data_IF_068049545050
#
_entry.id   IF_068049545050
#
_cell.length_a   1.000
_cell.length_b   1.000
_cell.length_c   1.000
_cell.angle_alpha   90.00
_cell.angle_beta   90.00
_cell.angle_gamma   90.00
#
_symmetry.space_group_name_H-M   'P 1'
#
loop_
_entity.id
_entity.type
_entity.pdbx_description
1 polymer ?
#
# COMPACT_ATOMS: atom_id res chain seq x y z
N UNK A 1 -45.28 20.45 34.85
CA UNK A 1 -45.29 19.54 33.61
C UNK A 1 -43.80 19.55 32.97
N UNK A 2 -43.00 18.59 33.40
CA UNK A 2 -41.67 17.85 33.56
C UNK A 2 -41.62 17.15 32.45
N UNK A 3 -41.20 17.39 31.22
CA UNK A 3 -40.62 16.64 30.17
C UNK A 3 -39.58 15.98 30.64
N UNK A 4 -39.17 14.64 31.48
CA UNK A 4 -37.88 14.43 30.63
C UNK A 4 -37.37 13.37 29.99
N UNK A 5 -36.14 14.12 29.01
CA UNK A 5 -35.55 14.17 27.55
C UNK A 5 -35.24 13.01 27.37
N UNK A 6 -35.48 11.87 27.24
CA UNK A 6 -35.14 10.09 27.07
C UNK A 6 -33.71 10.34 26.59
N UNK A 7 -33.02 9.54 27.72
CA UNK A 7 -31.51 9.04 27.14
C UNK A 7 -31.58 8.50 26.32
N UNK A 8 -31.33 9.14 24.58
CA UNK A 8 -31.53 7.90 23.64
C UNK A 8 -29.95 7.29 23.93
N UNK A 9 -30.06 5.47 23.92
CA UNK A 9 -28.84 5.00 24.26
C UNK A 9 -27.80 5.06 23.36
N UNK A 10 -26.64 5.93 23.27
CA UNK A 10 -25.02 6.43 22.52
C UNK A 10 -25.18 4.57 22.09
N UNK A 11 -25.78 4.23 21.00
CA UNK A 11 -24.85 3.33 20.02
C UNK A 11 -23.65 3.24 20.00
N UNK A 12 -22.72 2.32 20.99
CA UNK A 12 -21.29 2.23 21.20
C UNK A 12 -20.96 1.69 19.65
N UNK A 13 -20.81 2.31 18.25
CA UNK A 13 -19.98 2.17 17.09
C UNK A 13 -18.67 1.80 17.81
N UNK A 14 -18.04 0.45 17.16
CA UNK A 14 -17.21 -0.01 17.74
C UNK A 14 -15.73 0.32 17.03
N UNK A 15 -14.50 1.03 17.99
CA UNK A 15 -13.80 1.55 17.01
C UNK A 15 -13.14 0.28 16.09
N UNK A 16 -13.29 0.80 14.74
CA UNK A 16 -12.44 -0.12 13.64
C UNK A 16 -11.05 -0.17 14.01
N UNK A 17 -10.60 0.39 15.06
CA UNK A 17 -8.87 0.29 15.00
C UNK A 17 -9.07 -0.71 16.38
N UNK A 18 -10.29 -0.62 16.92
CA UNK A 18 -9.99 -2.03 18.38
C UNK A 18 -10.66 -3.12 17.88
N UNK A 19 -11.22 -3.16 16.70
CA UNK A 19 -11.93 -4.12 16.25
C UNK A 19 -10.73 -5.09 15.61
N UNK A 20 -10.31 -4.36 15.06
CA UNK A 20 -8.84 -4.92 13.89
C UNK A 20 -7.76 -5.48 15.23
N UNK A 21 -7.68 -4.94 16.07
CA UNK A 21 -6.62 -4.99 17.28
C UNK A 21 -6.83 -6.16 18.08
N UNK A 22 -8.35 -6.43 17.93
CA UNK A 22 -9.09 -7.80 18.67
C UNK A 22 -9.15 -8.97 17.67
N UNK A 23 -9.03 -8.81 16.23
CA UNK A 23 -8.70 -9.95 15.08
C UNK A 23 -7.38 -9.82 15.37
N UNK A 24 -6.39 -9.02 15.13
CA UNK A 24 -4.81 -9.38 15.12
C UNK A 24 -4.83 -10.51 16.76
N UNK A 25 -5.27 -9.88 17.76
CA UNK A 25 -4.88 -10.59 19.07
C UNK A 25 -5.89 -12.49 18.83
N UNK A 26 -6.45 -12.47 18.20
CA UNK A 26 -6.94 -13.76 17.88
C UNK A 26 -6.30 -14.64 16.90
N UNK A 27 -5.78 -13.85 15.89
CA UNK A 27 -4.72 -14.52 14.91
C UNK A 27 -3.68 -15.43 15.76
N UNK A 28 -3.36 -14.17 16.72
CA UNK A 28 -1.94 -14.70 17.77
C UNK A 28 -2.29 -16.07 18.87
N UNK A 29 -3.90 -15.25 19.01
CA UNK A 29 -4.21 -16.65 20.21
C UNK A 29 -4.37 -18.17 19.23
N UNK A 30 -4.48 -17.81 17.61
CA UNK A 30 -4.58 -19.24 17.47
C UNK A 30 -3.53 -19.57 16.39
N UNK A 31 -2.28 -19.12 17.06
CA UNK A 31 -0.87 -19.51 17.18
C UNK A 31 -0.48 -19.10 15.27
N UNK A 32 -1.10 -17.95 14.63
CA UNK A 32 -0.85 -17.43 13.36
C UNK A 32 -0.32 -16.34 13.44
N UNK A 33 0.78 -16.04 13.01
CA UNK A 33 1.99 -14.89 13.22
C UNK A 33 0.98 -13.71 12.32
N UNK A 34 0.51 -12.57 12.79
CA UNK A 34 -0.25 -11.40 11.90
C UNK A 34 1.01 -10.85 10.71
N UNK A 35 1.97 -10.99 11.69
CA UNK A 35 3.37 -9.95 10.59
C UNK A 35 4.61 -10.80 10.24
N UNK A 36 3.76 -11.78 8.94
CA UNK A 36 4.82 -12.79 8.88
C UNK A 36 5.93 -12.75 8.27
N UNK A 37 6.65 -12.82 7.34
CA UNK A 37 7.78 -13.89 6.65
C UNK A 37 7.79 -12.94 5.55
N UNK A 38 8.97 -12.97 4.84
CA UNK A 38 9.13 -12.90 3.36
C UNK A 38 8.63 -13.67 2.51
N UNK A 39 7.93 -13.06 2.06
CA UNK A 39 7.33 -14.23 1.08
C UNK A 39 7.81 -14.37 -0.68
N UNK A 40 7.88 -15.71 -0.84
CA UNK A 40 8.07 -15.60 -2.41
C UNK A 40 6.94 -15.92 -3.23
N UNK A 41 6.81 -14.33 -4.20
CA UNK A 41 5.86 -14.13 -4.75
C UNK A 41 6.37 -14.08 -6.41
N UNK A 42 5.86 -14.81 -7.68
CA UNK A 42 6.81 -15.20 -8.72
C UNK A 42 6.07 -14.47 -10.08
N UNK A 43 5.23 -13.41 -9.72
CA UNK A 43 4.79 -12.67 -10.43
C UNK A 43 4.19 -11.17 -10.03
N UNK A 44 4.38 -10.14 -10.68
CA UNK A 44 3.76 -8.56 -10.40
C UNK A 44 2.26 -8.69 -11.32
N UNK A 45 1.15 -7.80 -10.76
CA UNK A 45 0.28 -8.03 -11.08
C UNK A 45 0.30 -7.00 -13.01
N UNK A 46 1.07 -6.33 -13.00
CA UNK A 46 1.41 -5.61 -14.41
C UNK A 46 2.16 -6.82 -15.76
N UNK A 47 2.41 -8.03 -14.91
CA UNK A 47 3.16 -8.63 -15.65
C UNK A 47 2.19 -9.87 -16.07
N UNK A 48 1.62 -10.24 -15.22
CA UNK A 48 0.10 -11.25 -15.13
C UNK A 48 -1.09 -10.24 -16.37
N UNK A 49 -1.32 -9.23 -16.45
CA UNK A 49 -1.95 -8.62 -17.07
C UNK A 49 -1.23 -8.61 -18.83
N UNK A 50 -0.62 -8.69 -18.88
CA UNK A 50 0.27 -8.32 -20.16
C UNK A 50 1.00 -9.65 -20.70
N UNK A 51 0.93 -11.00 -19.60
CA UNK A 51 1.03 -12.27 -20.79
C UNK A 51 -0.19 -12.84 -20.44
N UNK A 52 -1.49 -12.58 -20.06
CA UNK A 52 -2.45 -13.22 -20.01
C UNK A 52 -3.59 -12.26 -20.89
N UNK A 53 -3.16 -11.00 -21.82
CA UNK A 53 -3.92 -10.36 -22.31
C UNK A 53 -5.28 -10.67 -23.06
N UNK A 54 -4.50 -11.97 -24.16
CA UNK A 54 -5.47 -12.82 -24.73
C UNK A 54 -6.12 -13.94 -24.41
N UNK A 55 -6.26 -14.19 -23.13
CA UNK A 55 -7.14 -15.33 -22.32
C UNK A 55 -8.23 -15.00 -22.51
N UNK A 56 -9.67 -15.75 -23.22
CA UNK A 56 -10.83 -15.89 -23.42
C UNK A 56 -11.33 -15.61 -21.71
N UNK A 57 -12.47 -14.65 -22.25
CA UNK A 57 -13.31 -14.79 -21.07
C UNK A 57 -14.16 -16.24 -20.71
N UNK A 58 -14.08 -16.06 -19.06
CA UNK A 58 -14.37 -17.91 -18.77
C UNK A 58 -13.40 -18.76 -18.97
N UNK A 59 -12.12 -18.37 -19.37
CA UNK A 59 -10.54 -19.68 -19.77
C UNK A 59 -10.25 -19.28 -17.97
N UNK A 60 -9.90 -20.81 -17.80
CA UNK A 60 -8.93 -20.95 -16.86
C UNK A 60 -7.95 -21.55 -17.41
N UNK A 61 -6.67 -21.09 -16.94
CA UNK A 61 -4.99 -21.97 -17.45
C UNK A 61 -5.13 -22.57 -15.78
N UNK A 62 -3.81 -23.35 -16.54
CA UNK A 62 -2.74 -24.28 -15.52
C UNK A 62 -1.77 -23.99 -14.80
N UNK A 63 -1.35 -22.20 -15.08
CA UNK A 63 -0.27 -21.50 -14.31
C UNK A 63 -0.77 -21.25 -13.08
N UNK A 64 0.27 -21.83 -12.44
CA UNK A 64 0.85 -21.58 -11.15
C UNK A 64 0.84 -20.36 -10.83
N UNK A 65 0.72 -19.25 -9.61
CA UNK A 65 0.79 -18.03 -9.46
C UNK A 65 0.86 -17.95 -8.00
N UNK A 66 2.46 -17.27 -7.72
CA UNK A 66 2.45 -16.79 -6.17
C UNK A 66 2.18 -15.32 -6.53
N UNK A 67 1.09 -14.47 -5.85
CA UNK A 67 1.44 -12.77 -6.05
C UNK A 67 1.18 -12.24 -4.64
N UNK A 68 1.30 -10.65 -4.00
CA UNK A 68 1.36 -10.16 -2.80
C UNK A 68 1.25 -8.92 -3.11
N UNK A 69 0.26 -8.59 -2.15
CA UNK A 69 0.10 -6.99 -2.25
C UNK A 69 -1.13 -6.31 -0.85
N UNK A 70 -1.96 -5.32 -1.43
CA UNK A 70 -2.59 -4.86 -0.51
C UNK A 70 -3.55 -4.99 -0.88
N UNK A 71 -5.13 -5.73 0.43
CA UNK A 71 -6.32 -5.71 -0.19
C UNK A 71 -6.72 -4.19 -0.25
N UNK A 72 -7.67 -3.81 -1.12
CA UNK A 72 -7.74 -3.00 -1.49
C UNK A 72 -9.19 -2.59 -2.05
N UNK A 73 -10.18 -3.85 -2.47
CA UNK A 73 -11.08 -4.22 -2.11
C UNK A 73 -11.51 -5.37 -1.58
N UNK A 74 -13.02 -5.69 -0.91
CA UNK A 74 -13.56 -7.47 -0.49
C UNK A 74 -15.19 -6.82 -0.92
N UNK A 75 -15.32 -7.97 -1.73
CA UNK A 75 -16.51 -8.00 -1.94
C UNK A 75 -16.87 -9.98 -1.46
N UNK A 76 -17.76 -10.03 -0.45
CA UNK A 76 -18.17 -11.55 -0.26
C UNK A 76 -19.76 -12.35 -0.84
N UNK A 77 -19.62 -12.62 -1.18
CA UNK A 77 -20.73 -13.36 -2.09
C UNK A 77 -21.11 -15.14 -1.73
N UNK A 78 -21.98 -15.46 -0.13
CA UNK A 78 -22.00 -16.61 0.05
C UNK A 78 -20.37 -17.28 0.11
N UNK A 79 -20.72 -18.22 -0.46
CA UNK A 79 -19.65 -19.04 -0.59
C UNK A 79 -18.27 -18.76 -1.69
N UNK A 80 -18.39 -17.39 -1.99
CA UNK A 80 -17.44 -16.68 -3.23
C UNK A 80 -16.97 -15.50 -2.57
N UNK A 81 -15.91 -15.43 -2.83
CA UNK A 81 -15.55 -13.78 -2.39
C UNK A 81 -13.83 -13.60 -3.33
N UNK A 82 -14.54 -11.99 -3.84
CA UNK A 82 -13.48 -11.12 -4.76
C UNK A 82 -12.59 -10.05 -4.12
N UNK A 83 -11.32 -10.41 -3.73
CA UNK A 83 -10.50 -9.26 -3.59
C UNK A 83 -10.02 -8.51 -4.73
N UNK A 84 -9.74 -7.12 -4.38
CA UNK A 84 -8.32 -6.75 -5.23
C UNK A 84 -7.61 -6.32 -4.70
N UNK A 85 -6.14 -6.95 -5.09
CA UNK A 85 -4.94 -6.91 -4.53
C UNK A 85 -4.33 -6.04 -5.86
N UNK A 86 -3.30 -5.15 -4.66
CA UNK A 86 -2.32 -4.01 -5.50
C UNK A 86 -1.22 -4.47 -5.01
N UNK A 87 -0.44 -4.51 -6.05
CA UNK A 87 1.22 -4.41 -5.75
C UNK A 87 1.83 -3.22 -6.00
N UNK A 88 3.35 -3.60 -6.69
CA UNK A 88 3.95 -2.38 -7.38
C UNK A 88 3.51 -2.29 -8.52
N UNK A 89 2.65 -2.42 -9.34
CA UNK A 89 2.84 -2.72 -10.92
C UNK A 89 1.43 -2.11 -10.81
N UNK A 90 0.07 -2.65 -9.65
CA UNK A 90 -1.21 -2.91 -10.38
C UNK A 90 -2.39 -3.22 -9.79
N UNK A 91 -3.17 -3.38 -10.47
CA UNK A 91 -4.17 -4.48 -9.44
C UNK A 91 -4.48 -5.55 -10.41
N UNK A 92 -4.80 -6.70 -9.31
CA UNK A 92 -4.95 -7.98 -9.39
C UNK A 92 -6.20 -8.47 -8.73
N UNK A 93 -7.12 -9.05 -9.62
CA UNK A 93 -8.23 -9.37 -8.48
C UNK A 93 -8.09 -11.23 -8.29
N UNK A 94 -8.52 -11.17 -6.98
CA UNK A 94 -8.23 -12.35 -6.18
C UNK A 94 -9.54 -13.37 -6.24
N UNK A 95 -9.37 -14.39 -6.63
CA UNK A 95 -10.79 -15.13 -6.98
C UNK A 95 -10.77 -16.50 -5.67
N UNK A 96 -11.70 -16.39 -4.78
CA UNK A 96 -11.68 -17.07 -3.51
C UNK A 96 -12.67 -17.85 -3.44
N UNK A 97 -12.77 -19.07 -3.56
CA UNK A 97 -14.17 -20.04 -3.96
C UNK A 97 -13.56 -20.58 -2.51
N UNK A 98 -14.56 -21.91 -1.90
CA UNK A 98 -14.80 -22.36 -0.86
C UNK A 98 -14.10 -23.87 -0.79
N UNK A 99 -14.40 -24.29 -2.28
CA UNK A 99 -14.11 -25.29 -2.59
C UNK A 99 -12.85 -25.74 -3.19
N UNK A 100 -11.63 -24.24 -3.41
CA UNK A 100 -10.66 -24.36 -3.82
C UNK A 100 -9.31 -23.90 -2.16
N UNK A 101 -9.93 -23.40 -1.23
CA UNK A 101 -9.71 -22.99 -0.31
C UNK A 101 -9.82 -23.69 0.88
N UNK A 102 -11.12 -24.77 0.89
CA UNK A 102 -11.20 -25.37 2.03
C UNK A 102 -12.49 -24.72 3.33
N UNK A 103 -13.22 -25.00 3.74
CA UNK A 103 -13.75 -24.51 5.16
C UNK A 103 -13.05 -23.40 6.10
N UNK A 104 -11.86 -23.70 6.57
CA UNK A 104 -10.66 -23.19 7.93
C UNK A 104 -10.55 -21.99 6.91
N UNK A 105 -9.76 -22.34 5.77
CA UNK A 105 -8.69 -21.08 5.14
C UNK A 105 -9.99 -19.72 4.44
N UNK A 106 -11.03 -20.55 3.35
CA UNK A 106 -11.98 -19.47 3.71
C UNK A 106 -12.58 -18.86 4.80
N UNK A 107 -12.98 -19.34 5.38
CA UNK A 107 -13.08 -18.72 7.12
C UNK A 107 -12.01 -17.54 7.29
N UNK A 108 -10.79 -17.48 7.35
CA UNK A 108 -10.11 -16.90 7.25
C UNK A 108 -10.16 -15.51 6.54
N UNK A 109 -10.16 -15.73 5.35
CA UNK A 109 -10.31 -15.16 4.08
C UNK A 109 -12.04 -13.88 4.50
N UNK A 110 -12.79 -14.34 4.87
CA UNK A 110 -13.86 -13.14 6.00
C UNK A 110 -12.87 -12.59 6.82
N UNK A 111 -12.22 -12.92 7.66
CA UNK A 111 -11.73 -12.05 8.48
C UNK A 111 -10.80 -10.96 8.03
N UNK A 112 -10.04 -11.00 6.90
CA UNK A 112 -9.33 -10.35 6.09
C UNK A 112 -9.95 -8.93 6.21
N UNK A 113 -9.09 -7.60 6.54
CA UNK A 113 -9.46 -6.47 5.90
C UNK A 113 -9.08 -5.55 4.87
N UNK A 114 -9.94 -4.90 4.57
CA UNK A 114 -9.04 -3.66 3.81
C UNK A 114 -7.57 -2.76 3.88
N UNK A 115 -7.11 -2.70 3.68
CA UNK A 115 -5.92 -2.55 4.16
C UNK A 115 -4.52 -3.59 4.52
N UNK A 116 -5.17 -4.55 4.32
CA UNK A 116 -4.28 -5.87 4.66
C UNK A 116 -3.49 -5.92 3.90
N UNK A 117 -2.36 -6.73 4.20
CA UNK A 117 -1.09 -7.54 3.18
C UNK A 117 -1.44 -9.02 3.06
N UNK A 118 -1.49 -9.69 1.97
CA UNK A 118 -1.42 -11.03 1.66
C UNK A 118 -0.49 -11.09 0.46
N UNK A 119 -0.39 -12.51 0.71
CA UNK A 119 0.23 -13.12 -0.50
C UNK A 119 -1.23 -14.19 -1.11
N UNK A 120 -0.61 -14.57 -1.93
CA UNK A 120 -2.08 -15.66 -2.74
C UNK A 120 -1.22 -16.89 -3.32
N UNK A 121 -1.36 -17.68 -3.52
CA UNK A 121 -0.59 -19.12 -4.27
C UNK A 121 -2.20 -19.35 -4.88
N UNK A 122 -2.01 -19.60 -6.40
CA UNK A 122 -3.51 -19.61 -7.24
C UNK A 122 -2.94 -20.07 -8.54
N UNK A 123 -4.21 -20.34 -9.42
CA UNK A 123 -4.32 -20.27 -11.25
C UNK A 123 -4.63 -19.35 -11.56
N UNK A 124 -4.54 -18.68 -12.91
CA UNK A 124 -4.41 -17.65 -13.42
C UNK A 124 -5.76 -18.09 -14.13
N UNK A 125 -7.19 -17.30 -14.31
CA UNK A 125 -8.20 -16.88 -14.72
C UNK A 125 -8.89 -16.13 -15.40
N UNK A 126 -9.68 -16.00 -16.51
CA UNK A 126 -10.22 -14.70 -16.68
C UNK A 126 -11.95 -15.17 -16.48
N UNK A 127 -12.72 -14.34 -15.75
CA UNK A 127 -13.79 -14.12 -15.15
C UNK A 127 -15.40 -14.43 -16.45
N UNK A 128 -15.92 -14.90 -16.23
CA UNK A 128 -16.94 -14.52 -17.66
C UNK A 128 -17.51 -13.08 -17.79
N UNK A 129 -16.79 -12.30 -16.68
CA UNK A 129 -17.17 -10.51 -17.19
C UNK A 129 -15.59 -10.45 -17.13
N UNK A 130 -14.73 -10.75 -17.82
CA UNK A 130 -13.94 -10.32 -18.89
C UNK A 130 -12.51 -9.97 -18.06
N UNK A 131 -12.82 -9.84 -16.30
CA UNK A 131 -11.73 -9.65 -15.30
C UNK A 131 -11.00 -10.94 -15.25
N UNK A 132 -9.34 -10.29 -15.43
CA UNK A 132 -8.15 -11.35 -15.04
C UNK A 132 -8.24 -11.29 -13.57
N UNK A 133 -8.21 -12.81 -13.23
CA UNK A 133 -7.79 -12.51 -11.81
C UNK A 133 -6.82 -14.02 -11.59
N UNK A 134 -6.54 -14.18 -10.15
CA UNK A 134 -6.01 -15.49 -9.65
C UNK A 134 -6.96 -16.30 -8.65
N UNK A 135 -7.47 -17.40 -9.44
CA UNK A 135 -8.03 -18.28 -8.03
C UNK A 135 -7.11 -18.58 -7.05
N UNK A 136 -7.42 -18.33 -5.80
CA UNK A 136 -6.41 -18.76 -4.59
C UNK A 136 -6.41 -20.07 -4.20
N UNK A 137 -5.96 -20.91 -4.26
CA UNK A 137 -5.67 -22.17 -3.72
C UNK A 137 -4.74 -22.03 -2.20
N UNK A 138 -4.58 -20.78 -1.52
CA UNK A 138 -3.84 -20.78 -0.45
C UNK A 138 -3.57 -18.98 -0.26
N UNK A 139 -3.77 -18.44 1.10
CA UNK A 139 -3.89 -17.44 1.17
C UNK A 139 -3.35 -16.91 2.49
N UNK A 140 -2.10 -16.57 2.51
CA UNK A 140 -1.61 -15.95 3.54
C UNK A 140 -1.40 -14.79 4.10
N UNK A 141 -1.53 -14.22 5.52
CA UNK A 141 -1.81 -12.96 6.36
C UNK A 141 -0.28 -12.28 6.47
N UNK A 142 0.30 -11.48 5.40
CA UNK A 142 1.55 -11.28 5.10
C UNK A 142 2.10 -9.73 6.61
N UNK A 143 0.75 -8.80 6.47
CA UNK A 143 0.98 -7.98 7.58
C UNK A 143 -0.69 -7.18 7.66
N UNK A 144 -0.82 -7.34 9.08
CA UNK A 144 -2.54 -6.63 9.39
C UNK A 144 -2.06 -5.26 9.34
N UNK A 145 -3.08 -4.99 8.96
CA UNK A 145 -3.47 -3.02 8.68
C UNK A 145 -4.77 -3.00 9.85
N UNK A 146 -4.24 -2.27 10.66
CA UNK A 146 -4.48 -2.06 12.40
C UNK A 146 -5.63 -0.73 12.11
N UNK A 147 -5.00 0.41 10.84
CA UNK A 147 -5.88 1.36 10.91
C UNK A 147 -6.57 0.90 9.16
N UNK A 148 -8.05 1.18 9.23
CA UNK A 148 -8.89 1.09 8.61
C UNK A 148 -8.16 2.57 6.82
N UNK A 149 -8.36 1.92 5.85
CA UNK A 149 -8.09 3.11 4.91
C UNK A 149 -8.86 3.93 4.98
N UNK A 150 -8.89 5.67 4.57
CA UNK A 150 -9.93 6.24 4.23
C UNK A 150 -10.88 5.72 3.22
N UNK A 151 -12.15 6.26 3.53
CA UNK A 151 -12.94 5.71 2.19
C UNK A 151 -12.64 5.93 0.41
N UNK A 152 -13.04 5.39 0.15
CA UNK A 152 -12.58 5.06 -1.43
C UNK A 152 -13.21 6.68 -2.37
N UNK A 153 -14.26 6.57 -2.02
CA UNK A 153 -14.99 7.81 -2.98
C UNK A 153 -14.70 8.90 -2.62
N UNK A 154 -13.96 9.55 -1.87
CA UNK A 154 -13.25 11.19 -1.57
C UNK A 154 -11.89 11.26 -1.98
N UNK A 155 -11.34 9.84 -1.80
CA UNK A 155 -9.76 10.18 -2.07
C UNK A 155 -9.64 10.93 -0.32
N UNK A 156 -7.98 10.47 0.10
CA UNK A 156 -7.73 11.82 0.66
C UNK A 156 -7.28 12.97 -0.06
N UNK A 157 -8.94 13.93 -0.10
CA UNK A 157 -8.51 14.86 -0.18
C UNK A 157 -7.71 16.47 0.01
N UNK A 158 -8.06 16.48 1.49
CA UNK A 158 -7.36 17.13 2.23
C UNK A 158 -5.86 17.45 2.18
N UNK A 159 -5.34 18.32 1.64
CA UNK A 159 -3.92 18.51 1.57
C UNK A 159 -2.99 18.69 2.75
N UNK A 160 -3.53 19.04 3.78
CA UNK A 160 -2.50 19.28 5.14
C UNK A 160 -2.48 17.39 4.96
N UNK A 161 -3.32 16.48 5.40
CA UNK A 161 -3.37 15.36 5.69
C UNK A 161 -2.68 14.47 4.65
N UNK A 162 -3.00 14.95 3.46
CA UNK A 162 -1.66 13.95 2.48
C UNK A 162 -0.24 14.23 2.93
N UNK A 163 0.02 15.66 3.00
CA UNK A 163 1.57 16.06 3.34
C UNK A 163 2.03 15.06 4.52
N UNK A 164 0.98 14.99 5.53
CA UNK A 164 1.01 14.77 6.98
C UNK A 164 1.42 12.96 6.93
N UNK A 165 0.48 12.64 6.24
CA UNK A 165 0.48 11.10 5.70
C UNK A 165 0.56 10.52 4.80
N UNK A 166 1.86 10.86 4.25
CA UNK A 166 2.12 10.39 2.70
C UNK A 166 1.59 9.34 2.60
N UNK A 167 1.89 8.65 3.46
CA UNK A 167 1.95 6.96 3.08
C UNK A 167 0.68 6.66 2.53
N UNK A 168 -0.25 7.12 3.26
CA UNK A 168 -2.00 7.07 2.82
C UNK A 168 -2.13 7.56 1.62
N UNK A 169 -1.40 8.69 1.48
CA UNK A 169 -2.12 9.15 0.23
C UNK A 169 -1.00 8.72 -1.55
N UNK A 170 0.10 7.87 -0.72
CA UNK A 170 0.29 6.94 -2.06
C UNK A 170 -0.35 5.69 -2.16
N UNK A 171 -1.14 4.96 -1.36
CA UNK A 171 -2.23 4.25 -1.58
C UNK A 171 -3.75 4.71 -2.02
N UNK A 172 -3.84 5.94 -1.65
CA UNK A 172 -5.32 5.81 -2.11
C UNK A 172 -5.20 6.75 -3.31
N UNK A 173 -4.72 7.74 -3.80
CA UNK A 173 -4.07 8.42 -5.08
C UNK A 173 -2.65 7.93 -5.77
N UNK A 174 -3.04 6.85 -6.66
CA UNK A 174 -2.64 6.38 -7.89
C UNK A 174 -1.24 7.85 -8.63
N UNK A 175 -2.35 8.85 -8.33
CA UNK A 175 -1.60 9.98 -9.49
C UNK A 175 -0.28 10.22 -8.79
N UNK A 176 -0.24 10.25 -7.55
CA UNK A 176 0.94 11.30 -6.32
C UNK A 176 2.12 10.12 -7.13
N UNK A 177 1.52 8.97 -6.76
CA UNK A 177 3.17 7.87 -7.08
C UNK A 177 3.80 8.02 -8.29
N UNK A 178 2.91 8.45 -9.50
CA UNK A 178 2.91 9.04 -10.79
C UNK A 178 4.15 9.87 -10.83
N UNK A 179 3.80 11.14 -9.87
CA UNK A 179 4.69 12.43 -9.82
C UNK A 179 5.89 11.74 -8.92
N UNK A 180 6.03 11.26 -8.31
CA UNK A 180 7.64 10.79 -7.79
C UNK A 180 8.14 9.55 -8.93
N UNK A 181 7.51 8.71 -9.27
CA UNK A 181 8.00 8.32 -10.46
C UNK A 181 8.35 9.41 -11.64
N UNK A 182 8.25 10.11 -11.81
CA UNK A 182 8.71 11.42 -12.80
C UNK A 182 9.51 12.34 -12.10
N UNK A 183 9.41 12.52 -10.95
CA UNK A 183 10.45 13.27 -10.34
C UNK A 183 12.07 12.50 -9.99
N UNK A 184 11.78 11.11 -9.80
CA UNK A 184 13.10 10.30 -9.94
C UNK A 184 13.41 10.00 -11.58
N UNK A 185 12.44 9.97 -12.61
CA UNK A 185 13.11 9.71 -13.53
C UNK A 185 13.68 10.84 -14.31
N UNK A 186 13.05 12.12 -13.90
CA UNK A 186 13.46 13.82 -14.31
C UNK A 186 15.18 13.95 -13.78
N UNK A 187 15.23 13.65 -12.38
CA UNK A 187 16.83 13.15 -12.15
C UNK A 187 17.64 12.57 -12.55
N UNK A 188 17.23 11.41 -12.61
CA UNK A 188 18.20 10.53 -13.62
C UNK A 188 18.44 10.95 -15.19
N UNK A 189 17.38 11.48 -15.47
CA UNK A 189 17.68 11.55 -17.08
C UNK A 189 18.47 12.68 -17.16
N UNK A 190 18.64 14.20 -15.71
CA UNK A 190 19.60 15.24 -15.89
C UNK A 190 20.95 14.49 -15.39
N UNK A 191 20.70 13.58 -14.86
CA UNK A 191 22.50 13.03 -14.53
C UNK A 191 23.15 12.41 -15.39
N UNK A 192 22.58 11.49 -16.19
CA UNK A 192 23.03 10.36 -17.72
C UNK A 192 23.01 11.98 -18.36
N UNK A 193 22.21 12.50 -19.15
CA UNK A 193 23.08 13.86 -19.57
C UNK A 193 23.70 14.48 -19.03
N UNK A 194 24.37 14.99 -17.78
CA UNK A 194 25.84 15.28 -17.83
C UNK A 194 26.82 14.68 -17.57
N UNK A 195 26.70 13.17 -16.80
CA UNK A 195 27.53 12.16 -17.38
C UNK A 195 28.09 12.14 -18.70
N UNK A 196 27.49 12.31 -19.80
CA UNK A 196 27.80 12.13 -21.08
C UNK A 196 28.20 13.21 -21.45
N UNK A 197 28.43 14.50 -21.21
CA UNK A 197 28.96 15.57 -21.10
C UNK A 197 30.14 15.64 -20.09
N UNK A 198 30.39 14.54 -20.16
CA UNK A 198 31.83 14.32 -18.78
C UNK A 198 31.65 15.45 -17.60
N UNK A 199 31.08 15.52 -17.31
CA UNK A 199 30.47 16.12 -16.11
C UNK A 199 30.81 15.45 -14.48
N UNK A 200 31.26 15.37 -13.85
CA UNK A 200 31.79 14.85 -12.08
C UNK A 200 30.54 15.42 -11.64
N UNK A 201 29.57 14.49 -11.10
CA UNK A 201 28.86 14.90 -9.32
C UNK A 201 29.72 14.58 -8.42
N UNK A 202 29.62 15.79 -7.52
CA UNK A 202 30.19 16.27 -6.58
C UNK A 202 29.30 16.44 -5.33
N UNK A 203 30.06 15.78 -4.09
CA UNK A 203 28.65 16.54 -3.19
C UNK A 203 29.82 17.80 -2.06
N UNK A 204 29.00 18.64 -2.18
CA UNK A 204 29.69 19.77 -1.43
C UNK A 204 29.09 19.98 0.40
N UNK A 205 29.29 20.67 1.19
CA UNK A 205 29.37 20.83 2.49
C UNK A 205 27.76 21.15 2.41
N UNK A 206 27.01 20.98 3.58
CA UNK A 206 25.59 21.82 3.76
C UNK A 206 25.16 22.15 5.12
N UNK A 207 26.57 22.59 6.00
CA UNK A 207 26.90 23.34 6.76
C UNK A 207 28.23 24.08 6.47
N UNK A 208 27.98 25.40 6.40
CA UNK A 208 28.71 26.86 5.89
C UNK A 208 28.74 27.47 7.55
N UNK A 209 30.18 28.01 7.60
CA UNK A 209 30.82 28.59 8.47
C UNK A 209 30.42 30.11 8.26
N UNK A 210 30.04 30.44 6.77
CA UNK A 210 30.02 31.68 6.15
C UNK A 210 28.67 31.23 5.08
N UNK A 211 27.95 32.91 5.88
CA UNK A 211 26.83 32.91 4.45
C UNK A 211 27.36 33.26 3.36
N UNK A 212 26.58 32.75 2.29
CA UNK A 212 26.83 32.71 0.81
C UNK A 212 26.08 31.78 -0.38
N UNK A 213 26.45 32.77 -1.45
CA UNK A 213 25.92 31.55 -2.76
C UNK A 213 24.24 32.31 -3.40
N UNK A 214 23.69 33.13 -2.40
CA UNK A 214 22.12 33.56 -2.59
C UNK A 214 22.09 34.28 -1.98
N UNK A 215 21.23 35.11 -2.29
CA UNK A 215 20.55 36.14 -1.20
C UNK A 215 19.26 35.65 -1.12
N UNK A 216 19.07 35.13 0.35
CA UNK A 216 18.28 34.26 1.40
C UNK A 216 18.45 34.37 2.56
N UNK A 217 17.43 34.10 3.72
CA UNK A 217 17.56 34.01 4.85
C UNK A 217 18.00 33.07 5.08
N UNK A 218 19.43 32.32 5.98
CA UNK A 218 20.03 30.75 6.18
C UNK A 218 19.17 30.23 7.46
N UNK A 219 18.91 28.62 7.66
CA UNK A 219 18.78 28.24 8.53
C UNK A 219 20.33 28.67 9.90
N UNK A 220 19.95 28.98 11.12
CA UNK A 220 20.88 28.47 11.80
C UNK A 220 21.24 27.47 12.49
N UNK A 221 22.10 26.74 12.90
CA UNK A 221 22.82 25.70 13.71
C UNK A 221 24.05 26.05 14.61
N UNK A 222 23.87 25.26 16.00
CA UNK A 222 25.01 25.17 16.64
C UNK A 222 25.98 24.50 16.47
N UNK A 223 27.65 24.69 16.11
CA UNK A 223 27.94 23.26 16.11
C UNK A 223 28.76 22.99 17.55
N UNK A 224 28.01 22.35 18.74
CA UNK A 224 28.77 22.16 19.99
C UNK A 224 30.20 21.89 20.34
N UNK A 225 31.01 20.79 19.35
CA UNK A 225 32.49 20.80 19.50
C UNK A 225 33.43 21.43 18.82
N UNK A 226 32.73 22.63 18.21
CA UNK A 226 33.57 23.51 17.73
C UNK A 226 33.07 25.16 18.42
N UNK A 227 32.42 24.72 19.75
CA UNK A 227 31.42 26.14 19.95
C UNK A 227 30.94 27.00 19.06
N UNK A 228 30.66 26.93 17.96
CA UNK A 228 30.18 28.55 16.90
C UNK A 228 29.36 27.92 16.26
N UNK A 229 28.22 29.28 15.83
CA UNK A 229 27.09 29.19 14.65
C UNK A 229 27.36 28.45 13.27
N UNK A 230 26.81 27.21 12.92
CA UNK A 230 26.72 27.13 11.35
C UNK A 230 25.35 27.87 10.45
N UNK A 231 25.43 27.99 9.52
CA UNK A 231 24.73 27.65 8.44
C UNK A 231 24.09 27.07 7.44
N UNK A 232 22.63 26.53 7.62
CA UNK A 232 22.43 25.30 6.19
C UNK A 232 22.62 25.96 4.75
N UNK A 233 23.31 25.65 3.98
CA UNK A 233 23.41 26.00 2.58
C UNK A 233 22.15 26.65 1.74
N UNK A 234 22.29 27.65 1.35
CA UNK A 234 21.43 28.28 0.68
C UNK A 234 21.27 27.92 -1.20
N UNK A 235 22.87 28.05 -1.59
CA UNK A 235 23.06 27.45 -2.93
C UNK A 235 24.36 26.23 -2.79
N UNK A 236 24.43 25.78 -4.11
CA UNK A 236 26.47 25.03 -3.79
C UNK A 236 26.62 25.74 -4.95
#
# INVERSE_FOLDING_TARGET
MSEAQGNTPITVEDDPIQVRKNKRAAFIAAGKNPYGHAFDYTAHASDLHARYQQLADGEETNDHVAVAGRIMTKRVQGKLSFLTLRDTTGDIQIFCRINDLGEEEYAQVKDLDLGDWIGVNGTVTRTKRGQLSVIATHIELLSKAIRPLPEKFHGLSNKEMRYRQRYVDLVMNPNVRETFEKRFKIVSAVRRYMEDQQFYEVETPFLHSIMGGANARPFITHHNALNRDFYLRIAT
#
